data_IF_384626531770
#
_entry.id   IF_384626531770
#
_cell.length_a   1.000
_cell.length_b   1.000
_cell.length_c   1.000
_cell.angle_alpha   90.00
_cell.angle_beta   90.00
_cell.angle_gamma   90.00
#
_symmetry.space_group_name_H-M   'P 1'
#
loop_
_entity.id
_entity.type
_entity.pdbx_description
1 polymer ?
#
# COMPACT_ATOMS: atom_id res chain seq x y z
N UNK A 1 -7.44 29.09 32.04
CA UNK A 1 -8.62 28.70 31.32
C UNK A 1 -7.96 27.64 30.27
N UNK A 2 -6.59 26.62 30.11
CA UNK A 2 -6.31 26.49 28.60
C UNK A 2 -7.16 25.23 28.55
N UNK A 3 -8.14 24.97 28.02
CA UNK A 3 -8.93 23.61 27.14
C UNK A 3 -7.73 22.94 26.78
N UNK A 4 -7.09 21.76 27.42
CA UNK A 4 -6.04 20.83 27.04
C UNK A 4 -6.86 20.43 25.48
N UNK A 5 -7.88 20.72 24.89
CA UNK A 5 -8.81 19.97 24.05
C UNK A 5 -8.19 20.76 22.24
N UNK A 6 -7.16 21.25 22.19
CA UNK A 6 -6.73 21.50 20.63
C UNK A 6 -5.60 21.15 20.06
N UNK A 7 -5.21 19.87 20.21
CA UNK A 7 -4.76 18.55 19.67
C UNK A 7 -5.06 17.86 18.61
N UNK A 8 -4.91 18.00 17.20
CA UNK A 8 -5.91 17.41 16.12
C UNK A 8 -5.37 15.74 16.65
N UNK A 9 -6.70 15.23 16.58
CA UNK A 9 -6.68 13.97 16.69
C UNK A 9 -5.97 12.67 16.34
N UNK A 10 -5.32 12.66 16.44
CA UNK A 10 -3.81 12.13 15.54
C UNK A 10 -4.08 11.10 14.57
N UNK A 11 -3.96 10.97 13.72
CA UNK A 11 -4.44 9.93 12.42
C UNK A 11 -4.22 8.53 13.00
N UNK A 12 -5.18 7.70 13.08
CA UNK A 12 -5.24 7.13 13.44
C UNK A 12 -4.08 5.64 13.10
N UNK A 13 -3.36 5.06 13.89
CA UNK A 13 -2.40 4.16 14.01
C UNK A 13 -2.63 2.90 12.94
N UNK A 14 -3.96 2.53 12.77
CA UNK A 14 -4.63 1.51 11.78
C UNK A 14 -4.05 1.98 10.28
N UNK A 15 -4.04 2.95 10.10
CA UNK A 15 -4.26 4.17 9.12
C UNK A 15 -2.94 4.34 8.27
N UNK A 16 -1.88 4.61 9.72
CA UNK A 16 -0.67 4.22 9.22
C UNK A 16 0.30 3.42 8.36
N UNK A 17 -0.12 2.29 9.39
CA UNK A 17 -0.24 0.65 9.24
C UNK A 17 -0.53 0.40 7.94
N UNK A 18 -1.58 0.40 7.79
CA UNK A 18 -2.18 -0.30 6.36
C UNK A 18 -1.64 0.61 5.24
N UNK A 19 -1.06 2.07 5.33
CA UNK A 19 -0.49 2.52 3.91
C UNK A 19 0.72 1.83 3.64
N UNK A 20 1.86 1.81 5.13
CA UNK A 20 3.16 1.14 4.42
C UNK A 20 3.00 -0.36 4.52
N UNK A 21 1.61 -1.28 5.05
CA UNK A 21 1.45 -2.55 4.23
C UNK A 21 1.17 -2.38 2.91
N UNK A 22 0.45 -1.63 2.46
CA UNK A 22 -0.09 -1.74 0.98
C UNK A 22 1.22 -1.14 -0.01
N UNK A 23 2.10 0.22 0.64
CA UNK A 23 3.39 -0.02 -0.42
C UNK A 23 4.49 -1.00 0.13
N UNK A 24 4.51 -2.03 0.78
CA UNK A 24 5.17 -2.95 0.87
C UNK A 24 5.04 -4.00 0.18
N UNK A 25 3.45 -3.96 0.30
CA UNK A 25 2.50 -5.67 -0.59
C UNK A 25 2.94 -4.96 -1.94
N UNK A 26 2.37 -3.97 -2.69
CA UNK A 26 2.86 -3.63 -4.08
C UNK A 26 4.30 -3.72 -4.48
N UNK A 27 5.48 -3.50 -3.83
CA UNK A 27 6.57 -3.36 -4.17
C UNK A 27 7.18 -5.24 -3.55
N UNK A 28 6.71 -6.30 -3.28
CA UNK A 28 6.57 -7.27 -2.91
C UNK A 28 5.78 -7.92 -4.17
N UNK A 29 4.55 -8.04 -4.14
CA UNK A 29 4.08 -8.11 -5.59
C UNK A 29 4.77 -7.88 -6.70
N UNK A 30 5.41 -7.01 -7.00
CA UNK A 30 6.14 -6.80 -8.35
C UNK A 30 7.24 -7.56 -8.16
N UNK A 31 8.49 -7.42 -7.07
CA UNK A 31 9.49 -7.95 -6.81
C UNK A 31 9.71 -9.95 -7.01
N UNK A 32 8.49 -10.52 -6.15
CA UNK A 32 8.09 -11.42 -6.29
C UNK A 32 7.74 -12.32 -7.74
N UNK A 33 6.91 -11.53 -8.64
CA UNK A 33 7.00 -11.70 -9.84
C UNK A 33 8.11 -11.74 -11.16
N UNK A 34 8.77 -10.41 -10.19
CA UNK A 34 10.25 -10.52 -11.11
C UNK A 34 10.89 -12.16 -10.97
N UNK A 35 11.39 -12.50 -9.32
CA UNK A 35 12.17 -13.06 -9.07
C UNK A 35 11.77 -14.73 -9.29
N UNK A 36 10.26 -14.80 -9.77
CA UNK A 36 9.72 -15.83 -9.94
C UNK A 36 9.79 -15.93 -11.49
N UNK A 37 10.27 -15.43 -12.29
CA UNK A 37 10.69 -15.35 -14.20
C UNK A 37 9.36 -15.71 -14.81
N UNK A 38 8.51 -14.75 -14.05
CA UNK A 38 6.47 -14.47 -14.33
C UNK A 38 5.84 -15.80 -14.06
N UNK A 39 5.85 -16.86 -12.94
CA UNK A 39 5.74 -18.01 -13.09
C UNK A 39 4.94 -17.82 -11.46
N UNK A 40 4.85 -17.00 -10.60
CA UNK A 40 4.53 -16.59 -9.19
C UNK A 40 3.71 -15.19 -9.37
N UNK A 41 2.71 -14.97 -8.61
CA UNK A 41 2.06 -15.31 -7.62
C UNK A 41 0.97 -16.52 -8.24
N UNK A 42 0.73 -16.06 -9.80
CA UNK A 42 -0.23 -16.34 -10.55
C UNK A 42 0.35 -16.85 -12.07
N UNK A 43 0.82 -17.54 -12.28
CA UNK A 43 1.03 -18.27 -13.81
C UNK A 43 0.01 -18.03 -14.63
N UNK A 44 -0.99 -18.32 -14.47
CA UNK A 44 -1.96 -17.93 -15.11
C UNK A 44 -2.37 -16.72 -15.50
N UNK A 45 -1.69 -15.41 -15.03
CA UNK A 45 -2.31 -14.17 -15.18
C UNK A 45 -1.22 -13.46 -16.25
N UNK A 46 -0.21 -14.17 -16.18
CA UNK A 46 1.18 -13.79 -16.81
C UNK A 46 1.38 -12.13 -16.47
N UNK A 47 1.38 -11.62 -17.76
CA UNK A 47 1.82 -9.63 -17.46
C UNK A 47 0.53 -9.42 -16.65
N UNK A 48 -0.20 -9.52 -16.73
CA UNK A 48 -0.90 -8.86 -15.68
C UNK A 48 -1.04 -8.53 -14.05
N UNK A 49 -0.09 -9.67 -13.91
CA UNK A 49 0.74 -9.39 -12.45
C UNK A 49 1.07 -8.32 -11.77
N UNK A 50 1.94 -7.79 -13.28
CA UNK A 50 2.74 -5.99 -12.97
C UNK A 50 1.35 -4.78 -12.97
N UNK A 51 0.01 -5.31 -13.69
CA UNK A 51 -0.87 -4.66 -13.58
C UNK A 51 -1.52 -4.36 -12.10
N UNK A 52 -1.20 -5.54 -11.36
CA UNK A 52 -2.05 -5.52 -10.25
C UNK A 52 -0.80 -5.34 -9.07
N UNK A 53 0.23 -5.26 -9.49
CA UNK A 53 1.76 -4.62 -8.71
C UNK A 53 1.23 -2.98 -9.06
N UNK A 54 1.07 -2.45 -10.13
CA UNK A 54 0.88 -1.11 -10.01
C UNK A 54 0.04 -0.47 -9.21
N UNK A 55 -1.69 -1.35 -9.40
CA UNK A 55 -2.63 -1.07 -8.40
C UNK A 55 -2.22 -1.14 -7.07
N UNK A 56 -1.83 -2.00 -7.06
CA UNK A 56 -1.38 -1.83 -5.36
C UNK A 56 -0.65 -0.93 -4.89
N UNK A 57 0.58 -0.47 -6.00
CA UNK A 57 1.27 0.80 -5.41
C UNK A 57 -0.28 2.32 -5.75
N UNK A 58 -0.50 1.93 -6.50
CA UNK A 58 -1.64 3.56 -6.76
C UNK A 58 -2.84 3.38 -5.60
N UNK A 59 -2.94 2.60 -5.22
CA UNK A 59 -4.19 2.39 -3.57
C UNK A 59 -3.29 3.29 -2.45
N UNK A 60 -1.80 2.65 -2.50
CA UNK A 60 -1.24 2.56 -1.42
C UNK A 60 -0.90 4.39 -1.44
N UNK A 61 -0.50 5.02 -2.56
CA UNK A 61 -0.33 6.11 -2.63
C UNK A 61 -1.78 7.41 -3.00
N UNK A 62 -2.97 6.99 -3.00
CA UNK A 62 -4.33 7.31 -2.86
C UNK A 62 -4.63 7.06 -1.43
N UNK A 63 -4.21 6.12 -0.47
CA UNK A 63 -4.00 6.53 0.86
C UNK A 63 -3.26 7.27 1.58
N UNK A 64 -2.02 7.91 1.09
CA UNK A 64 -1.64 9.11 1.24
C UNK A 64 -1.90 10.33 1.07
N UNK A 65 -2.81 10.62 0.13
CA UNK A 65 -3.80 11.63 -0.40
C UNK A 65 -4.33 11.59 0.66
N UNK A 66 -5.15 10.82 1.52
CA UNK A 66 -6.57 11.02 2.99
C UNK A 66 -5.51 11.67 4.04
N UNK A 67 -4.30 11.92 4.16
CA UNK A 67 -3.87 12.11 5.63
C UNK A 67 -4.61 13.75 5.68
N UNK A 68 -5.61 13.44 6.59
CA UNK A 68 -6.30 14.56 7.35
C UNK A 68 -6.67 14.07 9.29
#
# INVERSE_FOLDING_TARGET
>A
MYSDDEFPSPTPLWYRVIMFTLMILGVLWIVTFYISQSTLPVAAAGNWNIGIGVGLIMVGLMMTTRWR
#
